data_IF_805306522506
#
_entry.id   IF_805306522506
#
_cell.length_a   1.000
_cell.length_b   1.000
_cell.length_c   1.000
_cell.angle_alpha   90.00
_cell.angle_beta   90.00
_cell.angle_gamma   90.00
#
_symmetry.space_group_name_H-M   'P 1'
#
loop_
_entity.id
_entity.type
_entity.pdbx_description
1 polymer ?
#
# COMPACT_ATOMS: atom_id res chain seq x y z
N UNK A 1 14.02 7.11 -38.15
CA UNK A 1 12.66 7.77 -38.97
C UNK A 1 12.42 7.04 -39.85
N UNK A 2 12.87 6.32 -40.71
CA UNK A 2 12.86 5.35 -41.79
C UNK A 2 11.22 5.01 -41.80
N UNK A 3 10.85 4.22 -40.59
CA UNK A 3 9.31 3.83 -40.55
C UNK A 3 8.53 4.17 -40.44
N UNK A 4 8.34 6.04 -40.26
CA UNK A 4 7.39 6.89 -40.27
C UNK A 4 7.52 7.26 -42.04
N UNK A 5 8.20 6.87 -42.78
CA UNK A 5 8.01 7.66 -44.12
C UNK A 5 6.76 6.76 -45.14
N UNK A 6 6.23 6.07 -43.75
CA UNK A 6 4.74 4.98 -44.54
C UNK A 6 3.49 5.61 -44.21
N UNK A 7 3.65 6.78 -43.58
CA UNK A 7 3.04 7.79 -42.50
C UNK A 7 2.22 6.69 -41.06
N UNK A 8 3.37 5.94 -40.60
CA UNK A 8 3.43 5.13 -39.05
C UNK A 8 3.10 5.80 -38.18
N UNK A 9 2.17 5.29 -36.91
CA UNK A 9 1.96 6.36 -35.74
C UNK A 9 3.22 5.70 -34.51
N UNK A 10 3.60 5.99 -33.59
CA UNK A 10 4.07 5.65 -32.51
C UNK A 10 3.60 6.24 -31.27
N UNK A 11 3.11 5.35 -30.68
CA UNK A 11 2.39 5.06 -29.11
C UNK A 11 3.19 4.58 -28.27
N UNK A 12 2.91 5.25 -26.90
CA UNK A 12 3.71 5.09 -25.72
C UNK A 12 2.14 4.72 -25.11
N UNK A 13 2.26 3.84 -24.03
CA UNK A 13 1.04 3.55 -22.92
C UNK A 13 0.98 3.20 -22.00
N UNK A 14 0.84 3.88 -20.81
CA UNK A 14 0.90 3.98 -19.97
C UNK A 14 -0.22 3.93 -18.80
N UNK A 15 -0.72 2.91 -18.47
CA UNK A 15 -2.50 2.87 -17.67
C UNK A 15 -2.29 3.07 -16.28
N UNK A 16 -1.11 3.45 -15.87
CA UNK A 16 -0.58 3.99 -14.43
C UNK A 16 -1.01 5.50 -14.54
N UNK A 17 -0.28 6.05 -15.29
CA UNK A 17 -0.46 7.57 -15.33
C UNK A 17 -2.26 7.84 -15.78
N UNK A 18 -2.36 7.29 -17.11
CA UNK A 18 -4.25 7.15 -17.39
C UNK A 18 -4.75 7.24 -16.23
N UNK A 19 -4.73 6.38 -15.64
CA UNK A 19 -5.59 6.61 -14.66
C UNK A 19 -5.96 7.32 -13.34
N UNK A 20 -4.79 8.41 -13.20
CA UNK A 20 -4.73 9.09 -12.29
C UNK A 20 -4.88 10.52 -13.01
N UNK A 21 -4.82 10.58 -14.21
CA UNK A 21 -4.94 11.86 -15.25
C UNK A 21 -5.73 11.92 -16.46
N UNK A 22 -6.68 10.91 -16.61
CA UNK A 22 -7.61 10.63 -17.65
C UNK A 22 -8.57 9.36 -16.88
N UNK A 23 -9.32 9.68 -16.06
CA UNK A 23 -10.28 8.98 -15.45
C UNK A 23 -11.56 8.53 -16.29
N UNK A 24 -11.90 9.54 -16.76
CA UNK A 24 -13.00 8.98 -17.71
C UNK A 24 -12.50 7.99 -19.14
N UNK A 25 -11.32 7.82 -19.96
CA UNK A 25 -11.38 7.59 -20.74
C UNK A 25 -10.45 5.87 -20.34
N UNK A 26 -10.06 5.78 -18.76
CA UNK A 26 -9.85 4.82 -18.14
C UNK A 26 -11.29 3.91 -18.22
N UNK A 27 -12.44 4.51 -17.31
CA UNK A 27 -13.53 4.23 -16.90
C UNK A 27 -13.80 3.68 -18.31
N UNK A 28 -14.30 4.42 -19.50
CA UNK A 28 -14.54 3.81 -20.65
C UNK A 28 -13.96 2.59 -21.50
N UNK A 29 -12.61 2.60 -21.39
CA UNK A 29 -12.08 1.36 -21.38
C UNK A 29 -12.08 -0.05 -20.75
N UNK A 30 -12.53 0.15 -19.19
CA UNK A 30 -12.76 -0.99 -18.03
C UNK A 30 -14.61 -1.18 -18.36
N UNK A 31 -14.91 -0.24 -19.03
CA UNK A 31 -16.67 -0.96 -19.09
C UNK A 31 -16.49 -1.64 -20.32
N UNK A 32 -15.86 -1.33 -21.63
CA UNK A 32 -15.13 -2.03 -22.87
C UNK A 32 -15.11 -3.76 -22.41
N UNK A 33 -13.71 -3.94 -21.46
CA UNK A 33 -12.90 -4.75 -21.00
C UNK A 33 -14.27 -5.33 -20.49
N UNK A 34 -15.38 -5.08 -19.72
CA UNK A 34 -16.25 -6.10 -18.97
C UNK A 34 -16.83 -6.23 -20.07
N UNK A 35 -17.86 -5.78 -20.66
CA UNK A 35 -18.92 -6.24 -22.10
C UNK A 35 -17.96 -7.66 -22.79
N UNK A 36 -16.39 -7.26 -22.91
CA UNK A 36 -16.03 -8.37 -23.55
C UNK A 36 -15.69 -9.80 -22.70
N UNK A 37 -15.87 -8.95 -21.51
CA UNK A 37 -16.30 -10.57 -20.36
C UNK A 37 -17.34 -11.71 -20.71
N UNK A 38 -18.25 -10.44 -20.25
CA UNK A 38 -19.83 -10.70 -20.39
C UNK A 38 -20.15 -11.75 -21.57
N UNK A 39 -19.58 -10.86 -22.70
CA UNK A 39 -19.59 -11.62 -24.20
C UNK A 39 -18.67 -12.72 -24.58
N UNK A 40 -17.79 -13.15 -23.50
CA UNK A 40 -17.12 -14.62 -23.14
C UNK A 40 -15.90 -14.37 -23.90
N UNK A 41 -15.94 -13.37 -24.82
CA UNK A 41 -14.52 -12.65 -25.94
C UNK A 41 -13.39 -12.77 -25.21
N UNK A 42 -13.60 -12.39 -23.80
CA UNK A 42 -11.93 -12.53 -22.87
C UNK A 42 -12.15 -13.69 -21.97
N UNK A 43 -10.78 -14.75 -21.81
CA UNK A 43 -11.59 -15.76 -20.49
C UNK A 43 -9.97 -15.54 -19.54
N UNK A 44 -10.63 -16.29 -18.16
CA UNK A 44 -9.27 -16.19 -17.40
C UNK A 44 -7.98 -16.49 -18.27
N UNK A 45 -6.97 -16.12 -17.27
CA UNK A 45 -5.78 -16.87 -18.09
C UNK A 45 -5.69 -17.63 -16.59
N UNK A 46 -4.59 -18.95 -17.38
CA UNK A 46 -4.06 -19.81 -16.36
C UNK A 46 -3.55 -19.40 -14.57
N UNK A 47 -4.34 -19.68 -13.82
CA UNK A 47 -3.63 -19.08 -12.35
C UNK A 47 -2.99 -20.50 -11.20
N UNK A 48 -2.12 -19.73 -10.83
CA UNK A 48 -1.14 -20.07 -9.83
C UNK A 48 -1.66 -19.52 -8.59
N UNK A 49 -1.69 -20.58 -8.09
CA UNK A 49 -2.33 -19.55 -6.83
C UNK A 49 -1.49 -20.35 -5.30
N UNK A 50 -1.23 -19.42 -4.88
CA UNK A 50 -0.61 -19.21 -3.60
C UNK A 50 -1.34 -19.16 -2.17
N UNK A 51 -0.96 -19.38 -1.08
CA UNK A 51 -1.35 -19.18 0.32
C UNK A 51 -0.87 -17.66 0.61
N UNK A 52 -1.19 -16.98 1.67
CA UNK A 52 -0.57 -15.82 2.43
C UNK A 52 1.05 -16.33 3.09
N UNK A 53 0.77 -17.05 3.41
CA UNK A 53 1.91 -17.86 3.94
C UNK A 53 3.07 -18.48 2.75
N UNK A 54 2.60 -18.77 1.88
CA UNK A 54 3.77 -18.59 0.43
C UNK A 54 4.10 -17.85 -0.14
N UNK A 55 4.22 -16.36 0.29
CA UNK A 55 4.17 -15.39 -0.33
C UNK A 55 5.33 -15.25 -0.94
N UNK A 56 6.15 -15.71 -0.40
CA UNK A 56 7.79 -15.52 -1.06
C UNK A 56 8.23 -16.65 -1.95
N UNK A 57 7.44 -17.98 -2.11
CA UNK A 57 7.55 -18.82 -3.26
C UNK A 57 7.31 -18.27 -3.77
N UNK A 58 5.63 -17.11 -4.54
CA UNK A 58 5.26 -16.43 -5.50
C UNK A 58 5.78 -15.78 -5.70
N UNK A 59 6.76 -15.50 -5.03
CA UNK A 59 7.77 -13.75 -5.81
C UNK A 59 8.52 -13.88 -6.49
N UNK A 60 9.29 -15.19 -6.01
CA UNK A 60 10.09 -16.34 -6.35
C UNK A 60 9.69 -16.21 -7.84
N UNK A 61 9.03 -16.87 -8.61
CA UNK A 61 8.43 -16.77 -9.82
C UNK A 61 8.82 -16.48 -10.40
N UNK A 62 8.35 -14.47 -10.25
CA UNK A 62 8.27 -13.69 -11.17
C UNK A 62 10.04 -13.24 -12.48
N UNK A 63 10.91 -13.45 -11.37
CA UNK A 63 12.35 -13.30 -12.27
C UNK A 63 12.15 -14.34 -13.06
N UNK A 64 12.14 -15.24 -12.43
CA UNK A 64 12.49 -16.63 -13.42
C UNK A 64 11.66 -16.64 -14.71
N UNK A 65 10.80 -16.05 -15.35
CA UNK A 65 10.14 -16.26 -16.53
C UNK A 65 9.29 -17.37 -16.58
N UNK A 66 9.34 -18.27 -15.72
CA UNK A 66 8.59 -19.65 -15.76
C UNK A 66 7.10 -19.43 -15.52
N UNK A 67 6.80 -18.60 -15.03
CA UNK A 67 5.00 -18.21 -14.69
C UNK A 67 4.51 -18.21 -16.10
N UNK A 68 3.62 -18.85 -16.60
CA UNK A 68 2.60 -19.40 -17.19
C UNK A 68 1.41 -18.95 -17.22
N UNK A 69 1.04 -17.59 -17.46
CA UNK A 69 -0.37 -16.90 -16.89
C UNK A 69 -0.29 -15.96 -15.45
N UNK A 70 -1.14 -15.67 -14.48
CA UNK A 70 -1.21 -14.69 -13.35
C UNK A 70 -0.74 -15.87 -12.60
N UNK A 71 0.09 -15.79 -11.77
CA UNK A 71 0.67 -15.86 -9.90
C UNK A 71 -0.64 -14.63 -9.05
N UNK A 72 -0.86 -15.19 -8.41
CA UNK A 72 -2.03 -14.85 -7.30
C UNK A 72 -2.24 -15.54 -5.79
N UNK A 73 -2.11 -14.57 -4.76
CA UNK A 73 -1.92 -14.92 -3.46
C UNK A 73 -3.39 -14.57 -2.90
N UNK A 74 -3.88 -15.86 -2.46
CA UNK A 74 -4.83 -16.00 -1.77
C UNK A 74 -4.94 -16.07 -0.07
N UNK A 75 -5.04 -14.43 -0.14
CA UNK A 75 -6.15 -14.61 1.05
C UNK A 75 -6.95 -15.03 1.80
N UNK A 76 -6.81 -15.68 2.74
CA UNK A 76 -7.73 -16.34 3.50
C UNK A 76 -8.18 -15.69 4.87
N UNK A 77 -9.58 -15.82 4.95
CA UNK A 77 -10.05 -15.04 6.15
C UNK A 77 -9.27 -15.05 7.69
N UNK A 78 -7.99 -14.73 8.21
CA UNK A 78 -7.45 -14.73 9.26
C UNK A 78 -6.14 -14.24 9.31
N UNK A 79 -6.78 -13.63 10.61
CA UNK A 79 -5.48 -12.31 11.56
C UNK A 79 -6.26 -11.11 10.88
N UNK A 80 -6.87 -10.71 11.22
CA UNK A 80 -7.51 -9.19 11.55
C UNK A 80 -6.33 -8.68 12.00
N UNK A 81 -5.18 -8.06 11.89
CA UNK A 81 -4.26 -7.01 12.65
C UNK A 81 -5.61 -5.79 12.79
N UNK A 82 -6.19 -5.96 13.98
CA UNK A 82 -6.95 -5.25 14.44
C UNK A 82 -5.52 -3.86 15.09
N UNK A 83 -6.64 -2.57 13.99
CA UNK A 83 -5.78 -1.31 14.01
C UNK A 83 -5.51 -0.66 15.55
N UNK A 84 -5.01 -0.16 16.12
CA UNK A 84 -5.29 0.64 17.63
C UNK A 84 -6.66 1.37 17.01
N UNK A 85 -7.48 1.13 18.29
CA UNK A 85 -8.80 1.66 17.95
C UNK A 85 -8.61 3.76 18.02
N UNK A 86 -9.43 3.97 16.93
CA UNK A 86 -9.22 5.64 16.37
C UNK A 86 -9.36 6.63 17.59
N UNK A 87 -10.26 6.41 18.47
CA UNK A 87 -10.85 6.68 19.58
C UNK A 87 -10.15 5.93 20.77
N UNK A 88 -9.60 5.50 20.83
CA UNK A 88 -8.72 5.11 22.33
C UNK A 88 -7.32 6.12 22.02
N UNK A 89 -7.35 6.31 23.70
CA UNK A 89 -6.24 7.18 24.29
C UNK A 89 -4.98 5.77 24.33
N UNK A 90 -3.66 6.06 24.07
CA UNK A 90 -3.06 5.19 24.92
C UNK A 90 -1.78 5.97 25.60
N UNK A 91 -1.74 4.99 27.17
CA UNK A 91 -0.45 6.04 27.63
C UNK A 91 0.32 4.74 27.71
N UNK A 92 2.07 5.77 27.38
CA UNK A 92 3.46 5.12 27.67
C UNK A 92 4.01 5.63 28.81
N UNK A 93 4.52 4.45 29.69
CA UNK A 93 5.03 5.45 30.80
C UNK A 93 6.72 5.65 30.25
N UNK A 94 6.64 6.78 30.93
CA UNK A 94 8.03 6.88 29.87
C UNK A 94 7.99 7.48 28.68
N UNK A 95 7.35 7.94 28.22
CA UNK A 95 6.77 8.21 26.63
C UNK A 95 8.00 8.93 25.94
N UNK A 96 8.63 9.73 26.44
CA UNK A 96 9.77 10.87 26.27
C UNK A 96 11.42 9.95 26.02
N UNK A 97 11.28 8.92 26.43
CA UNK A 97 12.68 8.35 26.59
C UNK A 97 13.17 7.83 25.14
N UNK A 98 13.67 7.58 25.27
CA UNK A 98 14.61 6.99 23.13
C UNK A 98 13.80 5.66 22.96
N UNK A 99 13.53 4.63 23.61
CA UNK A 99 12.42 3.57 23.54
C UNK A 99 10.99 4.24 23.58
N UNK A 100 10.42 4.81 24.29
CA UNK A 100 9.03 5.20 24.59
C UNK A 100 8.50 6.26 23.18
N UNK A 101 9.84 6.84 22.75
CA UNK A 101 9.49 7.40 21.32
C UNK A 101 9.45 6.52 20.04
N UNK A 102 10.01 5.51 20.57
CA UNK A 102 10.00 4.48 19.46
C UNK A 102 8.75 4.08 19.16
N UNK A 103 8.63 3.15 20.41
CA UNK A 103 7.40 2.77 20.54
C UNK A 103 5.81 4.10 20.14
N UNK A 104 5.90 4.79 19.90
CA UNK A 104 5.17 5.77 19.80
C UNK A 104 4.81 5.77 18.77
N UNK A 105 6.13 5.85 17.67
CA UNK A 105 6.16 6.10 16.74
C UNK A 105 5.59 4.88 16.19
N UNK A 106 5.78 4.00 16.07
CA UNK A 106 5.40 2.44 15.59
C UNK A 106 4.08 2.24 16.01
N UNK A 107 3.34 3.05 17.28
CA UNK A 107 1.94 2.62 17.55
C UNK A 107 1.21 3.70 16.20
N UNK A 108 1.76 4.88 16.36
CA UNK A 108 1.47 6.13 15.26
C UNK A 108 1.17 5.40 13.82
N UNK A 109 2.09 4.63 13.12
CA UNK A 109 2.38 4.11 12.21
C UNK A 109 1.52 2.85 12.16
N UNK A 110 0.98 2.67 12.82
CA UNK A 110 -0.24 1.01 13.29
C UNK A 110 -1.60 1.89 13.64
N UNK A 111 -1.91 3.39 13.58
CA UNK A 111 -2.95 3.68 13.62
C UNK A 111 -3.50 4.07 15.02
N UNK A 112 -2.67 4.31 15.49
CA UNK A 112 -2.67 4.91 17.26
C UNK A 112 -3.08 6.83 16.55
N UNK A 113 -4.43 7.18 17.55
CA UNK A 113 -4.33 8.59 17.42
C UNK A 113 -4.06 9.50 18.66
N UNK A 114 -4.44 8.71 19.87
CA UNK A 114 -4.33 9.64 20.72
C UNK A 114 -3.58 9.08 21.68
N UNK A 115 -2.18 9.77 22.12
CA UNK A 115 -1.43 9.31 23.17
C UNK A 115 -1.33 10.09 23.97
N UNK A 116 -0.80 9.36 25.40
CA UNK A 116 -0.69 10.02 26.55
C UNK A 116 0.59 9.39 26.95
N UNK A 117 1.62 10.05 26.68
CA UNK A 117 3.33 10.04 27.25
C UNK A 117 3.90 10.68 28.66
N UNK A 118 3.83 9.94 29.54
CA UNK A 118 4.08 9.84 30.73
C UNK A 118 5.33 10.36 31.11
N UNK A 119 6.04 11.32 31.52
CA UNK A 119 7.70 11.79 31.35
C UNK A 119 7.56 12.08 32.70
N UNK A 120 8.70 12.21 33.62
CA UNK A 120 9.13 12.94 34.52
C UNK A 120 9.39 14.25 34.56
N UNK A 121 10.73 14.04 33.61
CA UNK A 121 10.93 15.31 33.34
C UNK A 121 10.63 16.54 32.01
N UNK A 122 9.07 15.73 31.49
CA UNK A 122 8.69 16.48 30.37
C UNK A 122 9.12 16.08 29.09
N UNK A 123 8.90 17.49 28.16
CA UNK A 123 9.55 17.70 27.06
C UNK A 123 10.69 18.76 27.13
N UNK A 124 11.79 18.71 28.18
CA UNK A 124 12.27 19.55 28.52
C UNK A 124 14.32 19.13 27.60
N UNK A 125 13.98 17.84 27.42
CA UNK A 125 15.15 17.77 26.44
C UNK A 125 14.90 17.67 25.11
N UNK A 126 15.58 18.86 24.42
CA UNK A 126 15.48 18.86 23.06
C UNK A 126 14.71 17.50 22.18
N UNK A 127 15.44 16.84 22.26
CA UNK A 127 14.92 15.28 21.10
C UNK A 127 13.61 15.01 21.67
N UNK A 128 13.04 15.26 23.13
CA UNK A 128 11.97 15.30 23.61
C UNK A 128 10.96 16.34 22.73
N UNK A 129 11.44 17.53 22.99
CA UNK A 129 10.64 18.34 22.46
C UNK A 129 10.65 18.30 20.48
N UNK A 130 11.50 18.32 19.98
CA UNK A 130 11.43 17.72 18.93
C UNK A 130 10.40 16.85 17.86
N UNK A 131 10.25 15.43 19.29
CA UNK A 131 9.55 14.27 19.05
C UNK A 131 8.06 15.16 19.00
N UNK A 132 7.61 15.76 19.90
CA UNK A 132 6.19 16.01 20.04
C UNK A 132 5.65 16.93 19.05
N UNK A 133 7.05 17.93 18.76
CA UNK A 133 6.79 18.36 17.51
C UNK A 133 6.42 17.76 15.90
N UNK A 134 7.18 16.63 16.06
CA UNK A 134 7.18 15.78 15.07
C UNK A 134 5.77 14.95 14.83
N UNK A 135 5.22 14.90 16.17
CA UNK A 135 4.00 13.90 15.91
C UNK A 135 2.53 14.99 16.08
N UNK A 136 2.54 16.05 16.24
CA UNK A 136 1.63 16.82 16.42
C UNK A 136 1.40 17.74 14.96
N UNK A 137 2.68 17.55 13.91
CA UNK A 137 2.62 17.75 12.97
C UNK A 137 1.96 16.77 11.77
N UNK A 138 1.99 15.59 12.47
CA UNK A 138 1.34 14.54 11.82
C UNK A 138 -0.16 14.69 12.31
N UNK A 139 -0.77 15.29 12.94
CA UNK A 139 -1.89 14.98 13.80
C UNK A 139 -2.01 13.96 14.74
N UNK A 140 -1.34 14.25 15.25
CA UNK A 140 -0.91 13.35 16.94
C UNK A 140 -0.76 13.52 17.98
#
# INVERSE_FOLDING_TARGET
MGPFARNSTFASIDLNSMMRQRPEEMSRLLQKVADMVQKGQIRPLDTTIYGVNQIEDALRLLPSGQSMGKVVVKVEKGVTVEPFAEVATHAIAGGLGGLGRSIARWMAKRGARHMLLLSRSGGEQPEAAQFIRDMTSQGL
#
